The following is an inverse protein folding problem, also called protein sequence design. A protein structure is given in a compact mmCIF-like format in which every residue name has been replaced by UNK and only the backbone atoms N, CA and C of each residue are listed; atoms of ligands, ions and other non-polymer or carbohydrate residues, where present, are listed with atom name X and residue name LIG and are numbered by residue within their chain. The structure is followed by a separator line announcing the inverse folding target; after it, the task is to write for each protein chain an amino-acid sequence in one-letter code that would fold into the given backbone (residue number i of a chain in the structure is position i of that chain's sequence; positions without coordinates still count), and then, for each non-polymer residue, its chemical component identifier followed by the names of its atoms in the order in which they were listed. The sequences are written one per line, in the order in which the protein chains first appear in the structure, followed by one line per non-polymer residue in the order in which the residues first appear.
data_IF_071068318733
#
_entry.id   IF_071068318733
#
_cell.length_a   1.000
_cell.length_b   1.000
_cell.length_c   1.000
_cell.angle_alpha   90.00
_cell.angle_beta   90.00
_cell.angle_gamma   90.00
#
_symmetry.space_group_name_H-M   'P 1'
#
loop_
_entity.id
_entity.type
_entity.pdbx_description
1 polymer ?
#
# COMPACT_ATOMS: atom_id res chain seq x y z
N UNK A 1 -6.76 2.92 -31.20
CA UNK A 1 -6.61 1.37 -30.35
C UNK A 1 -7.41 1.86 -29.38
N UNK A 2 -7.79 0.89 -28.65
CA UNK A 2 -8.24 1.22 -27.40
C UNK A 2 -7.34 0.42 -26.49
N UNK A 3 -6.76 0.93 -25.59
CA UNK A 3 -5.82 0.31 -24.35
C UNK A 3 -6.20 -0.79 -23.84
N UNK A 4 -6.45 -1.77 -23.29
CA UNK A 4 -7.23 -3.01 -22.84
C UNK A 4 -6.44 -1.90 -20.77
N UNK A 5 -7.43 -2.17 -20.27
CA UNK A 5 -7.70 -2.01 -18.78
C UNK A 5 -6.80 -2.66 -17.89
N UNK A 6 -5.92 -3.58 -18.36
CA UNK A 6 -5.15 -4.55 -17.77
C UNK A 6 -3.69 -4.54 -18.19
N UNK A 7 -3.38 -3.75 -19.01
CA UNK A 7 -2.09 -3.50 -19.77
C UNK A 7 -1.13 -2.68 -18.71
N UNK A 8 -0.17 -3.09 -18.71
CA UNK A 8 1.27 -2.32 -17.95
C UNK A 8 0.90 -2.60 -16.45
N UNK A 9 0.20 -3.42 -15.97
CA UNK A 9 -0.05 -3.95 -14.40
C UNK A 9 1.60 -4.42 -13.87
N UNK A 10 1.44 -3.71 -12.53
CA UNK A 10 2.95 -3.96 -12.05
C UNK A 10 2.46 -5.47 -11.80
N UNK A 11 3.40 -6.48 -11.19
CA UNK A 11 3.40 -7.29 -10.59
C UNK A 11 2.70 -7.56 -9.12
N UNK A 12 3.11 -6.76 -8.26
CA UNK A 12 2.37 -6.54 -6.75
C UNK A 12 1.94 -4.74 -6.78
N UNK A 13 0.44 -5.47 -6.35
CA UNK A 13 -0.18 -3.73 -6.13
C UNK A 13 -0.08 -3.75 -4.99
N UNK A 14 0.11 -2.33 -4.39
CA UNK A 14 -0.08 -1.62 -2.88
C UNK A 14 -0.85 -0.74 -2.69
N UNK A 15 -1.97 -1.19 -2.05
CA UNK A 15 -3.17 -0.38 -1.50
C UNK A 15 -2.82 0.08 -0.13
N UNK A 16 -2.71 0.95 -0.28
CA UNK A 16 -1.80 2.29 0.79
C UNK A 16 -3.18 3.04 1.73
N UNK A 17 -2.98 3.36 2.85
CA UNK A 17 -3.76 3.99 3.78
C UNK A 17 -3.74 5.05 3.15
N UNK A 18 -2.92 5.95 3.34
CA UNK A 18 -2.51 7.28 3.43
C UNK A 18 -3.33 8.37 4.19
N UNK A 19 -3.46 7.45 5.04
CA UNK A 19 -4.63 8.28 6.38
C UNK A 19 -4.08 9.20 7.29
N UNK A 20 -4.11 10.16 7.06
CA UNK A 20 -3.14 11.39 7.36
C UNK A 20 -3.86 11.85 9.25
N UNK A 21 -4.53 11.01 9.69
CA UNK A 21 -4.84 11.45 10.77
C UNK A 21 -4.02 11.27 12.00
N UNK A 22 -3.05 10.72 11.37
CA UNK A 22 -2.33 10.08 12.65
C UNK A 22 -0.96 10.12 11.72
N UNK A 23 0.24 10.20 12.39
CA UNK A 23 2.06 9.80 12.04
C UNK A 23 2.09 8.68 10.98
N UNK A 24 1.96 7.69 11.81
CA UNK A 24 1.65 6.43 10.77
C UNK A 24 0.68 6.42 9.69
N UNK A 25 -0.20 6.68 9.44
CA UNK A 25 -1.14 6.93 8.92
C UNK A 25 -0.33 7.73 7.83
N UNK A 26 0.04 8.81 7.66
CA UNK A 26 0.31 9.71 6.49
C UNK A 26 1.45 8.88 6.06
N UNK A 27 2.79 8.40 6.54
CA UNK A 27 3.60 7.73 6.59
C UNK A 27 3.59 6.38 5.79
N UNK A 28 2.83 5.70 5.67
CA UNK A 28 2.20 4.90 4.96
C UNK A 28 2.67 5.01 3.35
N UNK A 29 1.76 6.19 3.00
CA UNK A 29 2.02 6.95 1.80
C UNK A 29 3.24 7.71 1.56
N UNK A 30 4.17 8.30 2.66
CA UNK A 30 5.11 8.83 2.02
C UNK A 30 6.55 7.48 1.99
N UNK A 31 6.37 6.23 3.15
CA UNK A 31 7.33 5.24 2.42
C UNK A 31 6.83 4.80 1.59
N UNK A 32 5.49 4.66 0.79
CA UNK A 32 5.11 3.85 -0.22
C UNK A 32 5.71 4.42 -1.23
N UNK A 33 5.65 5.39 -1.19
CA UNK A 33 6.17 5.82 -2.43
C UNK A 33 7.57 6.59 -2.56
N UNK A 34 8.42 6.07 -2.01
CA UNK A 34 10.29 6.34 -1.39
C UNK A 34 10.40 4.32 -1.70
N UNK A 35 9.59 3.45 -1.22
CA UNK A 35 9.65 2.32 -1.56
C UNK A 35 9.44 1.62 -3.24
N UNK A 36 8.39 2.23 -3.67
CA UNK A 36 8.45 1.65 -5.47
C UNK A 36 9.54 2.69 -6.40
N UNK A 37 9.86 3.50 -5.60
CA UNK A 37 11.21 4.01 -6.37
C UNK A 37 12.57 3.44 -6.21
N UNK A 38 12.71 2.60 -5.17
CA UNK A 38 14.11 1.94 -4.79
C UNK A 38 13.57 0.34 -5.83
N UNK A 39 12.23 -0.16 -6.47
CA UNK A 39 12.60 -1.33 -6.45
C UNK A 39 12.05 -1.14 -8.27
N UNK A 40 12.65 -2.77 -9.25
CA UNK A 40 13.29 -2.47 -10.53
C UNK A 40 11.30 -1.79 -10.88
N UNK A 41 11.46 -1.30 -12.01
CA UNK A 41 9.99 -0.75 -12.69
C UNK A 41 9.56 -1.80 -13.15
N UNK A 42 8.19 -2.23 -12.84
CA UNK A 42 7.09 -3.32 -12.97
C UNK A 42 6.91 -4.07 -12.01
N UNK A 43 7.78 -3.90 -10.64
CA UNK A 43 7.76 -4.98 -9.28
C UNK A 43 6.29 -4.31 -9.01
N UNK A 44 6.22 -3.26 -8.71
CA UNK A 44 5.20 -2.45 -7.76
C UNK A 44 4.64 -1.47 -8.08
N UNK A 45 3.47 -1.32 -7.82
CA UNK A 45 3.14 -0.12 -8.18
C UNK A 45 1.49 0.40 -6.96
N UNK A 46 1.48 1.83 -6.57
CA UNK A 46 0.83 2.06 -5.72
C UNK A 46 -0.74 2.26 -6.45
N UNK A 47 -1.90 1.41 -5.53
CA UNK A 47 -3.08 1.66 -6.36
C UNK A 47 -3.69 2.22 -5.88
N UNK A 48 -4.95 3.09 -6.27
CA UNK A 48 -6.42 3.94 -5.47
C UNK A 48 -6.62 3.15 -4.36
N UNK A 49 -6.83 2.93 -3.14
CA UNK A 49 -7.36 2.55 -2.03
C UNK A 49 -8.56 3.07 -2.41
N UNK A 50 -9.59 3.89 -2.59
CA UNK A 50 -11.12 4.74 -2.89
C UNK A 50 -11.16 3.85 -3.93
N UNK A 51 -10.68 2.79 -4.96
CA UNK A 51 -11.21 2.77 -6.18
C UNK A 51 -12.18 1.61 -5.56
N UNK A 52 -11.81 0.69 -5.18
CA UNK A 52 -12.41 -0.49 -4.67
C UNK A 52 -13.87 -0.35 -3.70
N UNK A 53 -13.79 0.89 -2.88
CA UNK A 53 -15.49 0.66 -2.37
C UNK A 53 -16.27 1.39 -3.53
N UNK A 54 -15.58 2.19 -4.10
CA UNK A 54 -16.50 3.01 -5.65
C UNK A 54 -16.62 2.05 -6.22
N UNK A 55 -16.05 1.01 -6.82
CA UNK A 55 -15.81 0.35 -7.83
C UNK A 55 -15.81 0.40 -9.39
N UNK A 56 -14.40 1.68 -8.91
CA UNK A 56 -14.12 2.14 -9.93
C UNK A 56 -13.58 0.93 -11.13
N UNK A 57 -14.13 0.84 -12.20
CA UNK A 57 -13.86 -0.38 -13.36
C UNK A 57 -11.94 -0.25 -13.83
N UNK A 58 -11.50 0.40 -13.71
CA UNK A 58 -9.98 0.51 -14.35
C UNK A 58 -9.43 0.15 -12.50
N UNK A 59 -10.00 0.56 -11.49
CA UNK A 59 -9.11 -0.17 -10.34
C UNK A 59 -9.46 -1.34 -10.16
N UNK A 60 -10.50 -1.84 -10.29
CA UNK A 60 -11.18 -3.02 -9.79
C UNK A 60 -10.50 -4.31 -11.21
N UNK A 61 -10.06 -3.97 -12.80
CA UNK A 61 -9.91 -4.63 -13.49
C UNK A 61 -8.23 -5.12 -13.51
N UNK A 62 -7.78 -3.80 -13.27
CA UNK A 62 -6.00 -3.85 -12.50
C UNK A 62 -5.46 -4.85 -11.87
N UNK A 63 -6.41 -4.46 -10.64
CA UNK A 63 -6.23 -5.44 -9.49
C UNK A 63 -6.45 -6.86 -9.45
N UNK A 64 -8.15 -7.23 -10.65
CA UNK A 64 -7.87 -8.81 -10.86
C UNK A 64 -6.90 -9.22 -11.57
N UNK A 65 -5.95 -8.60 -12.07
CA UNK A 65 -4.83 -8.46 -13.37
C UNK A 65 -3.25 -8.84 -12.51
N UNK A 66 -3.21 -8.15 -10.89
CA UNK A 66 -1.31 -8.23 -10.37
C UNK A 66 -1.47 -9.63 -10.37
N UNK A 67 -0.72 -10.12 -9.68
CA UNK A 67 0.15 -11.57 -9.08
C UNK A 67 -0.36 -11.34 -7.68
N UNK A 68 0.22 -10.42 -7.39
CA UNK A 68 0.36 -10.09 -5.47
C UNK A 68 -0.54 -8.64 -5.31
N UNK A 69 -1.00 -8.65 -4.00
CA UNK A 69 -1.68 -7.73 -3.58
C UNK A 69 -1.24 -7.39 -2.05
N UNK A 70 -0.28 -6.59 -1.56
CA UNK A 70 0.40 -5.59 -0.57
C UNK A 70 -0.63 -4.72 0.28
N UNK A 71 -0.79 -5.07 1.31
CA UNK A 71 -1.73 -4.11 2.03
C UNK A 71 -0.56 -3.03 3.15
N UNK A 72 -0.81 -1.61 2.72
CA UNK A 72 0.29 -1.12 4.02
C UNK A 72 -0.70 -0.41 4.53
N UNK A 73 -0.58 -0.35 5.78
CA UNK A 73 -1.58 0.18 7.03
C UNK A 73 -0.44 1.00 8.18
N UNK A 74 -0.96 2.20 8.45
CA UNK A 74 -0.69 2.92 9.63
C UNK A 74 -0.87 2.28 10.86
N UNK A 75 -1.69 1.84 11.67
CA UNK A 75 -1.59 1.44 13.03
C UNK A 75 -2.83 0.42 12.79
N UNK A 76 -3.72 -0.17 13.91
CA UNK A 76 -3.63 -1.35 14.06
C UNK A 76 -5.46 -1.40 13.97
N UNK A 77 -6.14 -0.32 12.97
CA UNK A 77 -7.33 -0.41 12.18
C UNK A 77 -7.57 -1.14 11.20
N UNK A 78 -6.19 -1.03 10.44
CA UNK A 78 -5.94 -1.75 8.87
C UNK A 78 -6.90 -1.41 7.93
N UNK A 79 -7.19 -0.64 8.06
CA UNK A 79 -8.40 0.03 7.09
C UNK A 79 -8.06 -0.35 5.56
N UNK A 80 -6.64 -0.04 5.18
CA UNK A 80 -6.78 -0.75 3.96
C UNK A 80 -6.68 -1.90 3.35
N UNK A 81 -6.29 -2.91 4.50
CA UNK A 81 -6.42 -4.61 4.83
C UNK A 81 -7.80 -5.00 4.19
N UNK A 82 -8.48 -4.23 5.38
CA UNK A 82 -10.48 -4.37 5.69
C UNK A 82 -11.15 -4.05 4.30
N UNK A 83 -10.42 -3.00 3.50
CA UNK A 83 -11.45 -2.30 2.07
C UNK A 83 -10.31 -3.62 1.56
N UNK A 84 -9.90 -3.94 1.27
CA UNK A 84 -9.40 -5.04 0.05
C UNK A 84 -9.72 -6.18 0.43
N UNK A 85 -10.38 -6.73 1.12
CA UNK A 85 -11.32 -7.81 2.04
C UNK A 85 -12.30 -7.53 1.40
N UNK A 86 -13.02 -6.69 1.80
CA UNK A 86 -14.31 -6.05 1.65
C UNK A 86 -14.08 -6.28 -0.06
N UNK A 87 -14.01 -5.86 -0.70
CA UNK A 87 -13.80 -5.56 -1.84
C UNK A 87 -13.83 -7.28 -2.71
N UNK A 88 -13.54 -8.04 -1.58
CA UNK A 88 -13.03 -9.83 -2.69
C UNK A 88 -11.93 -9.97 -3.04
N UNK A 89 -10.91 -9.40 -2.32
CA UNK A 89 -9.78 -9.69 -2.60
C UNK A 89 -8.89 -9.90 -1.26
N UNK A 90 -7.98 -11.01 -1.72
CA UNK A 90 -7.14 -11.35 -0.71
C UNK A 90 -5.88 -10.64 -0.45
N UNK A 91 -5.23 -10.33 0.43
CA UNK A 91 -3.77 -9.43 0.24
C UNK A 91 -2.72 -10.44 0.12
N UNK A 92 -1.91 -10.81 -0.17
CA UNK A 92 -0.79 -11.81 -0.52
C UNK A 92 -0.01 -11.17 0.95
N UNK A 93 0.47 -10.34 1.33
CA UNK A 93 0.87 -9.67 2.18
C UNK A 93 0.50 -8.36 2.92
N UNK A 94 0.59 -8.25 4.29
CA UNK A 94 -0.18 -7.29 5.19
C UNK A 94 0.92 -6.25 6.15
N UNK A 95 1.09 -5.25 5.83
CA UNK A 95 2.23 -4.63 6.70
C UNK A 95 1.79 -3.31 7.24
N UNK A 96 1.75 -3.58 8.52
CA UNK A 96 1.21 -2.62 9.71
C UNK A 96 2.24 -1.59 10.46
N UNK A 97 2.59 -0.56 10.31
CA UNK A 97 3.57 0.71 10.76
C UNK A 97 3.75 -0.08 12.22
N UNK A 98 2.47 0.20 12.88
CA UNK A 98 2.74 0.32 14.37
C UNK A 98 3.20 -1.35 14.91
N UNK A 99 2.29 -2.41 14.75
CA UNK A 99 2.66 -3.64 14.49
C UNK A 99 3.75 -4.48 14.28
N UNK A 100 4.58 -4.08 12.68
CA UNK A 100 5.51 -4.85 12.66
C UNK A 100 6.60 -3.87 12.37
N UNK A 101 6.77 -2.78 12.45
CA UNK A 101 7.98 -1.87 12.61
C UNK A 101 8.19 -0.99 13.56
N UNK A 102 7.20 -1.39 15.01
CA UNK A 102 7.58 -0.68 16.61
C UNK A 102 7.40 0.32 16.18
N UNK A 103 6.69 1.40 15.25
CA UNK A 103 6.77 2.90 15.54
C UNK A 103 5.52 3.25 15.92
N UNK A 104 5.43 3.95 17.04
CA UNK A 104 4.36 4.58 17.81
C UNK A 104 3.40 5.67 17.45
N UNK A 105 2.35 5.14 17.03
CA UNK A 105 1.30 6.02 16.70
C UNK A 105 1.30 7.38 17.99
N UNK A 106 1.01 8.43 16.73
CA UNK A 106 0.70 9.66 17.09
C UNK A 106 0.59 10.62 15.94
N UNK A 107 -0.40 11.75 16.33
CA UNK A 107 -1.17 12.70 15.63
C UNK A 107 0.05 13.01 14.70
N UNK A 108 -0.72 13.58 13.44
CA UNK A 108 0.11 13.52 11.87
C UNK A 108 1.42 14.67 12.16
N UNK A 109 0.74 15.59 13.58
CA UNK A 109 1.95 17.03 13.05
C UNK A 109 3.41 16.50 14.90
N UNK A 110 3.24 15.13 15.19
CA UNK A 110 4.18 14.63 15.22
C UNK A 110 4.61 13.66 14.50
N UNK A 111 4.83 13.83 13.33
CA UNK A 111 5.96 13.33 12.97
C UNK A 111 7.33 13.35 12.74
N UNK A 112 8.04 11.99 12.74
CA UNK A 112 9.28 12.24 12.70
C UNK A 112 9.97 11.41 11.43
N UNK A 113 10.70 12.14 10.92
CA UNK A 113 11.58 11.82 9.81
C UNK A 113 12.70 10.47 9.83
N UNK A 114 12.89 10.33 11.23
CA UNK A 114 13.85 9.27 11.18
C UNK A 114 13.17 7.75 11.18
N UNK A 115 11.93 8.38 11.55
CA UNK A 115 10.89 6.80 11.62
C UNK A 115 10.51 6.23 10.01
N UNK A 116 11.19 7.46 8.83
CA UNK A 116 10.52 6.46 8.01
C UNK A 116 11.74 5.45 7.27
N UNK A 117 12.84 5.28 7.50
CA UNK A 117 13.83 4.37 6.82
C UNK A 117 13.43 2.59 7.66
N UNK A 118 12.44 2.51 8.56
CA UNK A 118 12.17 1.00 8.80
C UNK A 118 10.90 0.44 8.31
N UNK A 119 10.24 2.09 7.48
CA UNK A 119 8.70 1.45 7.14
C UNK A 119 9.14 1.28 5.54
N UNK A 120 9.86 2.27 4.86
CA UNK A 120 10.15 2.08 3.66
C UNK A 120 11.24 0.69 3.50
N UNK A 121 12.05 0.01 4.13
CA UNK A 121 12.69 -0.75 4.40
C UNK A 121 11.37 -2.52 4.92
N UNK A 122 10.61 -1.97 5.16
CA UNK A 122 9.76 -3.11 5.36
C UNK A 122 8.70 -3.31 4.14
N UNK A 123 8.24 -2.59 3.51
CA UNK A 123 7.63 -2.53 2.27
C UNK A 123 8.64 -2.59 1.28
N UNK A 124 10.00 -2.50 1.31
CA UNK A 124 10.91 -2.78 0.10
C UNK A 124 11.12 -4.35 -0.19
N UNK A 125 11.46 -4.55 1.70
CA UNK A 125 11.57 -6.23 1.61
C UNK A 125 10.30 -7.11 1.06
N UNK A 126 9.02 -6.55 1.36
CA UNK A 126 7.66 -7.29 1.27
C UNK A 126 7.85 -7.50 -0.31
N UNK A 127 8.43 -6.32 -0.82
CA UNK A 127 8.16 -6.62 -2.45
C UNK A 127 9.04 -7.67 -3.13
N UNK A 128 9.92 -7.53 -2.69
CA UNK A 128 11.00 -8.54 -3.04
C UNK A 128 11.09 -9.54 -2.71
N UNK A 129 10.71 -10.21 -1.43
CA UNK A 129 10.37 -11.17 -0.60
C UNK A 129 8.69 -12.35 -1.23
N UNK A 130 7.78 -11.04 -1.93
CA UNK A 130 6.63 -11.29 -1.90
C UNK A 130 6.70 -12.22 -3.66
#
# INVERSE_FOLDING_TARGET
MERKMTENVPETALFVCFGAMSNVGMMTGLAAIEAVKKVEPGKAGIFCLGGLPTQAPTVIAKTQAVKRIVTVDGCPLNCSRKIVEQAGFTPTKTINLVTDCGIQKKPASEYKQEDMEPAIKAIVDTIIAA
#
